data_IF_535615832321
#
_entry.id   IF_535615832321
#
_cell.length_a   1.000
_cell.length_b   1.000
_cell.length_c   1.000
_cell.angle_alpha   90.00
_cell.angle_beta   90.00
_cell.angle_gamma   90.00
#
_symmetry.space_group_name_H-M   'P 1'
#
loop_
_entity.id
_entity.type
_entity.pdbx_description
1 polymer ?
#
# COMPACT_ATOMS: atom_id res chain seq x y z
N UNK A 1 18.35 -28.15 -20.05
CA UNK A 1 17.71 -27.13 -19.71
C UNK A 1 16.48 -26.45 -18.34
N UNK A 2 15.45 -27.21 -18.58
CA UNK A 2 14.71 -27.44 -17.63
C UNK A 2 14.67 -27.84 -16.09
N UNK A 3 16.05 -29.04 -15.88
CA UNK A 3 16.27 -29.70 -14.72
C UNK A 3 17.28 -28.08 -14.15
N UNK A 4 17.90 -27.73 -14.70
CA UNK A 4 19.11 -26.03 -14.46
C UNK A 4 17.74 -25.25 -13.82
N UNK A 5 16.77 -24.76 -14.50
CA UNK A 5 15.81 -23.66 -14.17
C UNK A 5 14.96 -24.21 -12.97
N UNK A 6 14.70 -26.12 -12.69
CA UNK A 6 13.64 -26.34 -11.66
C UNK A 6 14.81 -26.30 -9.99
N UNK A 7 16.27 -26.71 -10.43
CA UNK A 7 17.10 -26.15 -9.50
C UNK A 7 17.56 -24.80 -9.00
N UNK A 8 17.22 -24.20 -9.52
CA UNK A 8 17.73 -22.71 -9.62
C UNK A 8 16.57 -21.97 -8.30
N UNK A 9 14.96 -22.46 -8.76
CA UNK A 9 13.86 -22.30 -8.06
C UNK A 9 13.50 -22.71 -6.75
N UNK A 10 14.59 -24.05 -6.65
CA UNK A 10 14.71 -24.71 -5.63
C UNK A 10 15.44 -23.64 -4.52
N UNK A 11 16.72 -23.65 -5.12
CA UNK A 11 18.08 -22.69 -4.33
C UNK A 11 17.01 -21.19 -3.66
N UNK A 12 16.33 -20.65 -4.90
CA UNK A 12 15.77 -19.40 -4.71
C UNK A 12 14.67 -19.70 -3.45
N UNK A 13 13.89 -20.04 -3.52
CA UNK A 13 13.08 -20.99 -2.44
C UNK A 13 13.54 -21.42 -0.96
N UNK A 14 14.79 -21.39 -0.79
CA UNK A 14 15.59 -22.01 0.55
C UNK A 14 16.36 -21.01 0.93
N UNK A 15 16.71 -19.89 0.05
CA UNK A 15 17.12 -18.90 0.63
C UNK A 15 16.54 -17.33 0.72
N UNK A 16 15.11 -17.71 0.28
CA UNK A 16 13.90 -16.65 0.97
C UNK A 16 13.35 -16.81 1.99
N UNK A 17 13.36 -18.58 2.64
CA UNK A 17 13.10 -19.09 3.42
C UNK A 17 14.18 -18.78 5.14
N UNK A 18 15.38 -18.21 4.49
CA UNK A 18 16.30 -17.55 5.42
C UNK A 18 16.17 -16.20 5.40
N UNK A 19 15.30 -15.36 4.93
CA UNK A 19 14.89 -13.74 5.13
C UNK A 19 14.13 -13.85 6.78
N UNK A 20 14.29 -12.88 7.09
CA UNK A 20 13.18 -12.35 8.86
C UNK A 20 12.64 -11.87 8.19
N UNK A 21 11.08 -12.74 7.93
CA UNK A 21 10.02 -11.82 7.04
C UNK A 21 9.61 -11.40 8.40
N UNK A 22 8.74 -10.10 8.50
CA UNK A 22 7.80 -9.57 9.67
C UNK A 22 6.43 -10.54 10.23
N UNK A 23 6.43 -10.01 11.33
CA UNK A 23 5.62 -11.47 12.44
C UNK A 23 4.25 -10.71 11.61
N UNK A 24 3.41 -11.82 11.60
CA UNK A 24 1.67 -11.26 11.33
C UNK A 24 1.42 -9.98 11.81
N UNK A 25 1.47 -10.11 13.37
CA UNK A 25 1.11 -9.12 14.02
C UNK A 25 1.90 -7.42 13.68
N UNK A 26 3.24 -7.27 13.07
CA UNK A 26 3.69 -6.52 12.56
C UNK A 26 2.93 -5.65 11.10
N UNK A 27 2.95 -6.68 10.60
CA UNK A 27 2.53 -6.67 8.90
C UNK A 27 0.85 -5.96 8.94
N UNK A 28 0.17 -6.77 10.41
CA UNK A 28 -1.43 -6.05 10.04
C UNK A 28 -1.50 -4.51 10.84
N UNK A 29 -0.49 -4.73 11.63
CA UNK A 29 -0.45 -2.78 12.79
C UNK A 29 0.40 -2.21 11.84
N UNK A 30 1.39 -2.51 10.83
CA UNK A 30 1.90 -1.31 9.60
C UNK A 30 0.15 -1.01 8.81
N UNK A 31 -0.05 -2.01 8.05
CA UNK A 31 -1.22 -2.38 7.40
C UNK A 31 -2.22 -1.22 7.44
N UNK A 32 -2.95 -1.56 9.34
CA UNK A 32 -3.82 -0.45 10.21
C UNK A 32 -2.84 1.28 10.28
N UNK A 33 -1.69 0.82 10.29
CA UNK A 33 -1.61 2.58 10.17
C UNK A 33 -1.60 3.53 8.67
N UNK A 34 -1.49 2.56 7.28
CA UNK A 34 -1.77 2.80 5.93
C UNK A 34 -2.95 3.22 6.04
N UNK A 35 -4.08 2.71 6.74
CA UNK A 35 -5.18 2.81 6.45
C UNK A 35 -5.70 3.87 6.59
N UNK A 36 -5.95 3.95 8.42
CA UNK A 36 -5.90 5.32 8.94
C UNK A 36 -5.62 6.97 8.45
N UNK A 37 -3.89 6.69 7.44
CA UNK A 37 -3.30 7.44 7.27
C UNK A 37 -4.34 7.97 6.05
N UNK A 38 -4.29 6.88 5.08
CA UNK A 38 -5.07 7.09 3.57
C UNK A 38 -6.78 7.80 3.63
N UNK A 39 -7.23 7.28 5.23
CA UNK A 39 -8.89 7.69 5.16
C UNK A 39 -8.69 9.03 5.65
N UNK A 40 -7.48 9.80 6.58
CA UNK A 40 -7.21 11.04 7.55
C UNK A 40 -7.43 11.79 5.80
N UNK A 41 -6.28 11.22 4.77
CA UNK A 41 -6.02 12.01 3.63
C UNK A 41 -7.11 12.42 3.12
N UNK A 42 -7.38 11.51 2.09
CA UNK A 42 -8.66 11.50 1.14
C UNK A 42 -10.04 12.04 1.48
N UNK A 43 -10.36 12.17 3.39
CA UNK A 43 -11.50 13.08 3.44
C UNK A 43 -11.10 14.30 3.73
N UNK A 44 -9.80 14.77 4.29
CA UNK A 44 -9.55 16.20 4.47
C UNK A 44 -9.55 17.17 2.59
N UNK A 45 -8.68 15.89 1.38
CA UNK A 45 -8.54 16.14 0.54
C UNK A 45 -10.04 16.13 -0.12
N UNK A 46 -11.00 15.45 -0.10
CA UNK A 46 -12.21 15.63 -0.51
C UNK A 46 -13.23 16.85 0.33
N UNK A 47 -12.78 17.15 1.25
CA UNK A 47 -13.62 18.30 1.78
C UNK A 47 -12.76 19.29 0.94
N UNK A 48 -11.39 19.82 1.03
CA UNK A 48 -11.05 20.85 0.56
C UNK A 48 -11.49 21.11 -1.38
N UNK A 49 -11.24 19.81 -1.91
CA UNK A 49 -12.18 19.92 -3.23
C UNK A 49 -13.54 19.93 -3.41
N UNK A 50 -14.20 19.88 -2.50
CA UNK A 50 -15.64 20.14 -2.46
C UNK A 50 -15.94 21.63 -2.11
N UNK A 51 -15.39 22.25 -0.85
CA UNK A 51 -15.11 23.67 -0.91
C UNK A 51 -14.71 24.03 -2.16
N UNK A 52 -13.74 23.95 -2.46
CA UNK A 52 -12.93 24.50 -4.12
C UNK A 52 -13.92 24.64 -5.22
N UNK A 53 -14.69 23.82 -5.21
CA UNK A 53 -15.51 23.32 -6.14
C UNK A 53 -16.84 24.21 -6.29
N UNK A 54 -16.87 24.49 -4.98
CA UNK A 54 -18.61 25.78 -4.29
C UNK A 54 -18.26 27.15 -4.57
N UNK A 55 -16.72 27.27 -4.52
CA UNK A 55 -16.11 28.65 -4.42
C UNK A 55 -16.26 29.17 -5.97
N UNK A 56 -15.26 28.01 -6.89
CA UNK A 56 -15.50 27.93 -8.25
C UNK A 56 -16.57 28.06 -8.88
N UNK A 57 -17.73 27.10 -8.89
CA UNK A 57 -19.06 27.34 -9.22
C UNK A 57 -19.54 28.75 -9.03
N UNK A 58 -19.19 29.49 -7.74
CA UNK A 58 -19.96 30.83 -7.52
C UNK A 58 -19.02 31.89 -8.25
N UNK A 59 -17.91 31.68 -8.76
CA UNK A 59 -17.21 32.85 -9.05
C UNK A 59 -17.56 32.48 -10.67
N UNK A 60 -18.18 31.68 -11.22
CA UNK A 60 -17.96 31.32 -12.78
C UNK A 60 -19.47 31.86 -13.45
N UNK A 61 -20.37 31.38 -12.28
CA UNK A 61 -21.59 32.41 -12.54
C UNK A 61 -22.19 33.83 -12.53
#
# INVERSE_FOLDING_TARGET
MISRLRNFLNEVKIEAKKVNYPKKHEVIASTWVVIVTVVLISFFLGLIDFVLSRIVTAFIR
#
